data_IF_040414560753
#
_entry.id   IF_040414560753
#
_cell.length_a   1.000
_cell.length_b   1.000
_cell.length_c   1.000
_cell.angle_alpha   90.00
_cell.angle_beta   90.00
_cell.angle_gamma   90.00
#
_symmetry.space_group_name_H-M   'P 1'
#
loop_
_entity.id
_entity.type
_entity.pdbx_description
1 polymer ?
#
# COMPACT_ATOMS: atom_id res chain seq x y z
N UNK A 1 -58.06 -15.63 31.56
CA UNK A 1 -56.80 -16.01 30.72
C UNK A 1 -55.76 -15.44 30.27
N UNK A 2 -55.96 -14.89 29.18
CA UNK A 2 -55.92 -14.46 27.62
C UNK A 2 -55.34 -12.83 28.09
N UNK A 3 -55.68 -12.33 28.47
CA UNK A 3 -55.43 -10.54 28.78
C UNK A 3 -54.04 -10.36 29.86
N UNK A 4 -53.75 -11.19 30.59
CA UNK A 4 -52.49 -11.12 30.86
C UNK A 4 -51.11 -11.50 30.40
N UNK A 5 -50.96 -12.23 29.46
CA UNK A 5 -50.07 -12.50 28.18
C UNK A 5 -50.31 -11.39 27.53
N UNK A 6 -51.25 -10.96 26.83
CA UNK A 6 -51.37 -10.07 25.87
C UNK A 6 -50.57 -8.75 26.83
N UNK A 7 -50.87 -8.31 27.67
CA UNK A 7 -50.21 -7.60 28.71
C UNK A 7 -48.43 -7.76 28.81
N UNK A 8 -48.59 -8.59 29.11
CA UNK A 8 -46.90 -9.05 28.97
C UNK A 8 -46.16 -9.13 27.65
N UNK A 9 -47.15 -9.10 26.53
CA UNK A 9 -46.37 -8.97 25.06
C UNK A 9 -46.48 -7.73 24.68
N UNK A 10 -47.57 -7.01 25.46
CA UNK A 10 -47.43 -5.53 24.72
C UNK A 10 -46.27 -4.81 25.59
N UNK A 11 -45.99 -5.03 26.90
CA UNK A 11 -45.29 -4.50 27.69
C UNK A 11 -43.62 -5.01 27.43
N UNK A 12 -43.25 -6.57 26.88
CA UNK A 12 -42.44 -6.44 25.85
C UNK A 12 -41.89 -5.80 24.81
N UNK A 13 -42.78 -5.85 23.68
CA UNK A 13 -43.01 -4.91 22.94
C UNK A 13 -42.74 -3.63 22.85
N UNK A 14 -43.17 -2.67 23.98
CA UNK A 14 -42.87 -1.13 24.46
C UNK A 14 -41.38 -1.46 24.79
N UNK A 15 -40.78 -2.35 25.69
CA UNK A 15 -39.37 -2.51 25.93
C UNK A 15 -38.78 -2.84 24.29
N UNK A 16 -38.55 -3.55 24.07
CA UNK A 16 -38.03 -3.88 22.55
C UNK A 16 -38.08 -2.54 21.78
N UNK A 17 -38.91 -2.19 21.56
CA UNK A 17 -39.35 -0.98 20.72
C UNK A 17 -38.20 0.15 21.27
N UNK A 18 -38.42 0.30 22.39
CA UNK A 18 -37.37 1.47 23.27
C UNK A 18 -35.86 1.08 23.38
N UNK A 19 -35.77 -0.50 23.16
CA UNK A 19 -34.08 -0.87 23.45
C UNK A 19 -33.82 -0.99 22.04
N UNK A 20 -34.07 -1.05 21.06
CA UNK A 20 -33.95 -0.59 19.46
C UNK A 20 -33.76 0.61 19.26
N UNK A 21 -34.83 1.52 19.24
CA UNK A 21 -35.05 2.94 19.06
C UNK A 21 -33.51 3.14 19.77
N UNK A 22 -32.84 3.11 21.31
CA UNK A 22 -32.16 3.47 22.14
C UNK A 22 -30.89 2.95 21.02
N UNK A 23 -30.29 1.83 21.07
CA UNK A 23 -29.64 1.08 20.36
C UNK A 23 -28.82 1.64 18.76
N UNK A 24 -29.92 1.81 18.15
CA UNK A 24 -29.89 2.61 16.83
C UNK A 24 -29.50 4.13 16.92
N UNK A 25 -30.06 4.74 17.71
CA UNK A 25 -28.95 6.31 17.88
C UNK A 25 -28.26 6.38 18.44
N UNK A 26 -27.76 5.11 19.52
CA UNK A 26 -26.27 5.52 20.08
C UNK A 26 -25.18 5.38 18.60
N UNK A 27 -25.56 4.17 17.68
CA UNK A 27 -25.14 3.78 16.58
C UNK A 27 -25.00 5.14 15.76
N UNK A 28 -25.86 5.26 15.75
CA UNK A 28 -26.29 6.62 14.46
C UNK A 28 -25.57 7.79 14.58
N UNK A 29 -25.20 8.11 16.31
CA UNK A 29 -24.37 9.11 16.90
C UNK A 29 -22.47 8.90 16.60
N UNK A 30 -22.73 7.82 17.38
CA UNK A 30 -20.92 7.26 16.26
C UNK A 30 -20.65 7.12 15.44
N UNK A 31 -21.70 6.95 14.33
CA UNK A 31 -21.39 7.11 12.79
C UNK A 31 -20.95 8.60 12.71
N UNK A 32 -21.83 9.37 13.16
CA UNK A 32 -21.77 10.65 12.41
C UNK A 32 -20.48 11.19 13.23
N UNK A 33 -19.62 10.55 14.82
CA UNK A 33 -18.79 11.00 14.86
C UNK A 33 -17.58 10.67 14.22
N UNK A 34 -17.59 9.32 13.37
CA UNK A 34 -16.46 8.31 12.78
C UNK A 34 -16.17 9.24 11.64
N UNK A 35 -17.31 10.33 10.55
CA UNK A 35 -17.41 10.90 9.74
C UNK A 35 -16.75 11.58 9.29
N UNK A 36 -16.92 12.45 10.90
CA UNK A 36 -16.43 13.82 10.99
C UNK A 36 -15.10 13.16 11.19
N UNK A 37 -14.19 12.60 12.16
CA UNK A 37 -12.99 12.31 11.79
C UNK A 37 -12.72 11.78 10.49
N UNK A 38 -13.03 11.26 9.92
CA UNK A 38 -12.73 10.85 8.12
C UNK A 38 -12.65 12.27 7.33
N UNK A 39 -13.26 13.36 7.70
CA UNK A 39 -13.12 14.67 6.74
C UNK A 39 -11.94 15.09 7.40
N UNK A 40 -12.20 15.55 8.96
CA UNK A 40 -10.83 15.87 9.35
C UNK A 40 -9.95 15.03 8.95
N UNK A 41 -9.18 14.24 9.11
CA UNK A 41 -8.02 13.44 8.40
C UNK A 41 -7.95 13.50 6.64
N UNK A 42 -9.29 13.77 6.20
CA UNK A 42 -8.71 13.79 4.75
C UNK A 42 -8.17 15.32 4.37
N UNK A 43 -8.80 16.26 5.04
CA UNK A 43 -8.53 18.00 4.87
C UNK A 43 -6.66 17.72 5.57
N UNK A 44 -6.47 17.37 6.69
CA UNK A 44 -4.84 17.35 7.15
C UNK A 44 -4.35 16.26 6.36
N UNK A 45 -4.46 15.40 5.47
CA UNK A 45 -3.98 14.74 4.15
C UNK A 45 -3.57 16.03 3.31
N UNK A 46 -4.33 16.42 2.73
CA UNK A 46 -4.53 17.53 1.67
C UNK A 46 -3.63 19.04 2.18
N UNK A 47 -3.53 19.56 3.39
CA UNK A 47 -2.69 20.36 3.72
C UNK A 47 -1.55 19.47 3.86
N UNK A 48 -1.16 17.96 4.16
CA UNK A 48 -0.03 17.66 4.39
C UNK A 48 0.50 17.31 2.70
N UNK A 49 -0.18 17.56 1.45
CA UNK A 49 -0.29 16.93 0.51
C UNK A 49 0.52 18.53 -0.15
N UNK A 50 -0.10 19.73 0.42
CA UNK A 50 0.19 20.64 -0.13
C UNK A 50 1.59 21.27 0.58
N UNK A 51 1.39 21.18 1.64
CA UNK A 51 2.92 21.28 2.18
C UNK A 51 4.07 21.00 1.46
N UNK A 52 3.69 19.55 0.88
CA UNK A 52 5.17 18.49 0.44
C UNK A 52 5.04 19.20 -0.90
N UNK A 53 3.88 19.86 -1.06
CA UNK A 53 4.14 20.52 -2.89
C UNK A 53 4.93 21.50 -3.06
N UNK A 54 4.46 21.91 -1.80
CA UNK A 54 5.05 23.88 -1.47
C UNK A 54 6.28 23.80 -0.61
N UNK A 55 6.57 22.84 -0.18
CA UNK A 55 8.60 22.61 -0.20
C UNK A 55 9.16 21.57 -0.69
N UNK A 56 8.90 21.03 -1.97
CA UNK A 56 9.22 20.83 -2.75
C UNK A 56 9.68 21.91 -3.79
N UNK A 57 11.07 23.19 -3.60
CA UNK A 57 11.43 24.04 -4.57
C UNK A 57 11.49 22.91 -5.97
N UNK A 58 10.63 23.56 -7.05
CA UNK A 58 10.40 23.35 -8.24
C UNK A 58 11.08 22.69 -9.07
N UNK A 59 11.59 21.11 -8.47
CA UNK A 59 11.94 19.98 -9.21
C UNK A 59 11.22 19.98 -10.74
N UNK A 60 11.24 20.93 -11.53
CA UNK A 60 11.17 20.68 -12.61
C UNK A 60 12.46 19.73 -13.30
N UNK A 61 11.99 18.69 -13.38
CA UNK A 61 12.40 17.51 -14.01
C UNK A 61 12.35 17.88 -15.45
N UNK A 62 14.08 18.33 -15.52
CA UNK A 62 14.95 18.40 -16.78
C UNK A 62 14.47 16.61 -16.82
N UNK A 63 13.38 16.92 -18.16
CA UNK A 63 13.26 15.67 -19.06
C UNK A 63 14.50 15.48 -19.80
N UNK A 64 15.31 14.81 -18.98
CA UNK A 64 16.64 14.50 -19.51
C UNK A 64 16.79 13.29 -19.43
N UNK A 65 15.90 12.26 -19.92
CA UNK A 65 15.88 10.97 -20.20
C UNK A 65 17.41 11.21 -21.73
N UNK A 66 18.03 11.53 -20.36
CA UNK A 66 19.07 10.99 -21.34
C UNK A 66 20.89 10.74 -20.68
N UNK A 67 20.79 9.75 -20.94
CA UNK A 67 22.32 8.62 -20.59
C UNK A 67 22.87 8.94 -19.24
N UNK A 68 22.71 7.51 -18.65
CA UNK A 68 23.50 6.72 -18.09
C UNK A 68 23.46 5.51 -18.67
N UNK A 69 24.13 4.97 -19.77
CA UNK A 69 23.65 3.39 -20.25
C UNK A 69 24.94 2.26 -19.28
N UNK A 70 25.03 2.73 -18.34
CA UNK A 70 26.16 2.41 -17.28
C UNK A 70 26.13 2.17 -15.85
N UNK A 71 25.03 3.00 -15.58
CA UNK A 71 25.21 2.53 -13.95
C UNK A 71 24.85 1.58 -13.43
N UNK A 72 25.60 0.99 -12.64
CA UNK A 72 25.89 -0.02 -12.02
C UNK A 72 24.47 -0.46 -11.52
N UNK A 73 23.58 -1.05 -11.47
CA UNK A 73 22.29 -1.08 -10.59
C UNK A 73 22.35 -2.41 -9.28
N UNK A 74 22.33 -1.74 -8.45
CA UNK A 74 22.77 -2.41 -7.11
C UNK A 74 21.03 -3.34 -6.74
N UNK A 75 21.60 -4.74 -6.75
CA UNK A 75 20.61 -5.43 -5.93
C UNK A 75 19.44 -5.40 -4.89
N UNK A 76 20.76 -4.85 -3.93
CA UNK A 76 19.97 -4.93 -2.43
C UNK A 76 19.48 -3.61 -2.18
N UNK A 77 19.48 -2.23 -2.96
CA UNK A 77 19.25 -1.05 -2.76
C UNK A 77 18.03 -0.75 -3.99
N UNK A 78 18.06 -1.52 -4.98
CA UNK A 78 17.40 -0.61 -6.77
C UNK A 78 16.03 -0.56 -6.82
N UNK A 79 15.16 0.06 -7.13
CA UNK A 79 13.79 -0.26 -7.06
C UNK A 79 13.35 -1.12 -8.02
N UNK A 80 11.85 -1.71 -8.20
CA UNK A 80 11.40 -2.18 -9.42
C UNK A 80 11.72 -2.11 -10.82
N UNK A 81 11.92 -0.60 -11.08
CA UNK A 81 11.66 -0.17 -12.12
C UNK A 81 13.46 -0.09 -12.78
N UNK A 82 14.27 0.08 -11.56
CA UNK A 82 15.91 -0.25 -11.90
C UNK A 82 16.03 -1.91 -12.20
N UNK A 83 15.41 -2.29 -11.68
CA UNK A 83 15.61 -3.89 -11.75
C UNK A 83 14.94 -4.51 -13.11
N UNK A 84 14.14 -3.54 -13.82
CA UNK A 84 13.06 -3.41 -15.00
C UNK A 84 14.11 -3.16 -15.83
N UNK A 85 14.98 -2.46 -15.91
CA UNK A 85 15.85 -1.84 -16.92
C UNK A 85 16.94 -2.70 -17.16
N UNK A 86 17.14 -3.60 -16.67
CA UNK A 86 18.24 -4.80 -16.69
C UNK A 86 17.51 -5.82 -18.11
N UNK A 87 18.59 -6.20 -18.66
CA UNK A 87 18.07 -7.09 -19.85
C UNK A 87 17.48 -8.23 -19.73
N UNK A 88 16.34 -8.67 -20.25
CA UNK A 88 15.45 -9.98 -20.02
C UNK A 88 15.42 -9.77 -18.34
N UNK A 89 15.02 -8.51 -17.75
CA UNK A 89 14.48 -8.67 -16.41
C UNK A 89 12.59 -8.09 -16.63
N UNK A 90 12.13 -9.02 -16.34
CA UNK A 90 10.55 -8.73 -16.48
C UNK A 90 10.02 -8.40 -14.85
N UNK A 91 8.92 -8.07 -15.00
CA UNK A 91 7.90 -7.51 -13.88
C UNK A 91 8.70 -8.81 -12.13
N UNK A 92 8.11 -10.17 -12.96
CA UNK A 92 8.11 -11.20 -12.17
C UNK A 92 9.52 -11.20 -12.32
N UNK A 93 10.47 -11.28 -12.34
CA UNK A 93 11.98 -11.34 -11.80
C UNK A 93 12.36 -10.33 -11.02
N UNK A 94 11.98 -9.11 -11.05
CA UNK A 94 12.53 -7.93 -10.76
C UNK A 94 11.85 -7.98 -9.31
N UNK A 95 10.41 -8.85 -8.88
CA UNK A 95 10.08 -8.53 -7.84
C UNK A 95 10.66 -9.85 -7.08
N UNK A 96 10.87 -10.91 -7.78
CA UNK A 96 11.44 -11.99 -6.76
C UNK A 96 12.94 -11.88 -6.05
N UNK A 97 13.44 -10.88 -7.17
CA UNK A 97 14.31 -10.48 -6.81
C UNK A 97 14.93 -9.43 -5.42
N UNK A 98 13.50 -8.80 -5.14
CA UNK A 98 13.42 -8.36 -3.86
C UNK A 98 12.72 -8.92 -2.79
N UNK A 99 12.63 -9.94 -3.47
CA UNK A 99 11.70 -11.03 -2.37
C UNK A 99 12.69 -11.98 -1.50
N UNK A 100 13.83 -12.25 -2.37
CA UNK A 100 14.94 -12.85 -2.02
C UNK A 100 16.15 -11.89 -1.54
N UNK A 101 15.75 -10.77 -0.79
CA UNK A 101 16.91 -9.85 -0.64
C UNK A 101 17.32 -10.45 0.76
N UNK A 102 18.54 -10.30 1.58
CA UNK A 102 19.79 -9.32 0.81
C UNK A 102 20.76 -10.77 -0.37
N UNK A 103 21.51 -10.10 -0.60
CA UNK A 103 22.36 -10.79 -1.56
C UNK A 103 23.98 -10.66 -1.40
N UNK A 104 24.76 -11.69 -0.80
CA UNK A 104 26.08 -11.32 -0.23
C UNK A 104 27.14 -10.79 -2.09
N UNK A 105 26.52 -11.36 -3.08
CA UNK A 105 27.76 -11.19 -4.04
C UNK A 105 26.19 -11.27 -5.43
N UNK A 106 27.07 -10.98 -6.66
CA UNK A 106 25.61 -11.29 -7.76
C UNK A 106 25.67 -12.41 -7.95
N UNK A 107 26.52 -13.35 -8.22
CA UNK A 107 26.20 -15.18 -8.32
C UNK A 107 24.94 -15.59 -7.43
N UNK A 108 24.87 -14.76 -6.41
CA UNK A 108 23.52 -15.50 -5.70
C UNK A 108 22.11 -15.22 -6.94
N UNK A 109 21.87 -14.63 -7.34
CA UNK A 109 20.93 -13.98 -8.64
C UNK A 109 20.55 -15.35 -9.25
N UNK A 110 21.14 -16.53 -9.18
CA UNK A 110 21.32 -18.06 -9.94
C UNK A 110 20.05 -18.15 -8.86
N UNK A 111 19.89 -18.00 -7.77
CA UNK A 111 18.70 -18.98 -6.90
C UNK A 111 17.50 -18.44 -7.50
N UNK A 112 17.49 -17.02 -7.53
CA UNK A 112 16.09 -16.82 -8.28
C UNK A 112 15.73 -16.98 -9.58
N UNK A 113 14.12 -17.87 -9.26
CA UNK A 113 13.71 -18.41 -10.22
C UNK A 113 13.23 -17.72 -12.07
N UNK A 114 13.86 -17.98 -12.77
CA UNK A 114 13.89 -17.16 -14.01
C UNK A 114 14.92 -16.59 -14.52
N UNK A 115 16.25 -16.56 -13.43
CA UNK A 115 17.56 -16.50 -13.58
C UNK A 115 18.46 -17.59 -13.96
N UNK A 116 18.83 -17.63 -15.65
CA UNK A 116 19.49 -18.27 -15.50
C UNK A 116 21.49 -18.25 -15.77
N UNK A 117 21.98 -19.14 -15.59
CA UNK A 117 23.56 -18.47 -15.87
C UNK A 117 24.04 -17.80 -16.70
N UNK A 118 23.54 -17.57 -18.06
CA UNK A 118 23.51 -16.36 -19.21
C UNK A 118 23.28 -15.62 -19.06
N UNK A 119 21.99 -15.16 -18.19
CA UNK A 119 21.53 -13.96 -17.99
C UNK A 119 22.22 -13.32 -17.07
N UNK A 120 22.71 -14.22 -15.79
CA UNK A 120 23.81 -13.36 -14.85
C UNK A 120 24.75 -12.69 -15.83
N UNK A 121 25.66 -13.64 -16.68
CA UNK A 121 26.78 -13.17 -17.19
C UNK A 121 26.85 -12.14 -17.81
N UNK A 122 25.40 -12.18 -18.68
CA UNK A 122 24.92 -10.71 -19.34
C UNK A 122 24.71 -9.28 -18.32
N UNK A 123 24.14 -9.76 -17.37
CA UNK A 123 24.16 -8.87 -15.86
C UNK A 123 25.38 -8.23 -15.66
N UNK A 124 26.44 -9.19 -15.20
CA UNK A 124 27.24 -9.42 -14.69
C UNK A 124 28.36 -8.13 -14.75
N UNK A 125 28.39 -7.04 -15.63
CA UNK A 125 29.01 -5.75 -15.98
C UNK A 125 27.50 -4.69 -15.75
N UNK A 126 26.77 -4.84 -15.17
CA UNK A 126 25.22 -3.94 -15.10
C UNK A 126 24.80 -4.06 -13.98
N UNK A 127 25.18 -5.14 -12.75
CA UNK A 127 24.70 -5.14 -11.14
C UNK A 127 26.00 -5.12 -10.45
N UNK A 128 25.08 -4.49 -9.19
CA UNK A 128 26.02 -4.82 -7.90
C UNK A 128 25.44 -5.11 -7.01
N UNK A 129 25.77 -5.75 -5.66
CA UNK A 129 25.29 -5.78 -4.33
C UNK A 129 25.67 -4.33 -3.57
#
# INVERSE_FOLDING_TARGET
MVGFFSFILLAIITWLLWNICRNTTDALDKQTALQYEIVAIEKRLDDLSTLLQAAQPERAIPSNAATSHDAVVNLNTSSIEELRSLPKVGKATAQKILEMRPYASTSELTRVPGITGELLAELGGRITV
#
